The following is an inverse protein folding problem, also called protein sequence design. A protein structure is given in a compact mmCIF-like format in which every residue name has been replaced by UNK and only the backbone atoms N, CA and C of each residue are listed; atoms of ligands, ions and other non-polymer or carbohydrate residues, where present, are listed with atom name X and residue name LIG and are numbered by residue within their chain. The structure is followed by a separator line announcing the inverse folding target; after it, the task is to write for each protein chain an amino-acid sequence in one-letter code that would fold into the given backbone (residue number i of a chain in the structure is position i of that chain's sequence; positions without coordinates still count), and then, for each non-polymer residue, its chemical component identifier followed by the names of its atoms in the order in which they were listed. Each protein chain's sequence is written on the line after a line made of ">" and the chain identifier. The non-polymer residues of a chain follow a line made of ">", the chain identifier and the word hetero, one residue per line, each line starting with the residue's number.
data_IF_791018425559
#
_entry.id   IF_791018425559
#
_cell.length_a   1.000
_cell.length_b   1.000
_cell.length_c   1.000
_cell.angle_alpha   90.00
_cell.angle_beta   90.00
_cell.angle_gamma   90.00
#
_symmetry.space_group_name_H-M   'P 1'
#
loop_
_entity.id
_entity.type
_entity.pdbx_description
1 polymer ?
#
# COMPACT_ATOMS: atom_id res chain seq x y z
N UNK A 1 -1.05 22.41 13.61
CA UNK A 1 -1.00 21.38 14.75
C UNK A 1 -2.48 21.22 15.73
N UNK A 2 -3.37 21.76 15.45
CA UNK A 2 -4.34 20.99 16.23
C UNK A 2 -5.54 19.72 15.51
N UNK A 3 -5.19 19.71 14.30
CA UNK A 3 -5.89 18.57 13.43
C UNK A 3 -5.11 17.21 13.58
N UNK A 4 -4.39 17.22 13.68
CA UNK A 4 -3.43 15.78 13.91
C UNK A 4 -3.62 15.79 15.27
N UNK A 5 -3.47 16.54 16.40
CA UNK A 5 -4.21 15.48 17.60
C UNK A 5 -5.20 15.09 17.47
N UNK A 6 -6.17 15.86 16.90
CA UNK A 6 -8.01 15.30 16.89
C UNK A 6 -8.12 14.25 15.81
N UNK A 7 -7.40 14.22 14.57
CA UNK A 7 -7.68 12.61 14.22
C UNK A 7 -6.62 11.62 15.08
N UNK A 8 -5.57 11.81 15.75
CA UNK A 8 -5.18 10.71 16.80
C UNK A 8 -6.40 10.69 17.80
N UNK A 9 -7.05 11.33 18.47
CA UNK A 9 -7.60 11.44 18.99
C UNK A 9 -9.13 10.46 18.92
N UNK A 10 -9.76 10.66 17.45
CA UNK A 10 -10.75 9.80 16.97
C UNK A 10 -10.42 8.46 16.53
N UNK A 11 -9.07 7.88 16.35
CA UNK A 11 -8.41 6.59 16.34
C UNK A 11 -8.46 5.97 17.11
N UNK A 12 -7.86 6.69 18.36
CA UNK A 12 -7.20 6.24 19.67
C UNK A 12 -9.16 5.63 20.64
N UNK A 13 -9.88 7.10 20.48
CA UNK A 13 -11.10 6.17 20.75
C UNK A 13 -11.89 5.26 20.72
N UNK A 14 -11.80 4.94 19.21
CA UNK A 14 -11.99 3.86 18.50
C UNK A 14 -11.67 2.19 19.08
N UNK A 15 -10.11 2.42 18.85
CA UNK A 15 -9.47 1.09 19.78
C UNK A 15 -9.61 0.61 20.94
N UNK A 16 -10.05 1.89 21.67
CA UNK A 16 -10.35 1.57 23.09
C UNK A 16 -11.65 0.83 23.02
N UNK A 17 -12.53 0.96 22.61
CA UNK A 17 -14.17 0.21 21.93
C UNK A 17 -13.72 -0.99 21.78
N UNK A 18 -12.73 -1.49 21.22
CA UNK A 18 -13.11 -2.75 19.79
C UNK A 18 -12.01 -3.61 20.69
N UNK A 19 -10.84 -3.73 21.24
CA UNK A 19 -9.53 -4.46 21.87
C UNK A 19 -9.31 -4.36 22.96
N UNK A 20 -9.75 -5.22 23.76
CA UNK A 20 -8.85 -5.86 25.01
C UNK A 20 -7.32 -6.43 24.51
N UNK A 21 -6.46 -5.96 25.19
CA UNK A 21 -4.95 -5.72 25.08
C UNK A 21 -4.50 -7.01 24.26
N UNK A 22 -3.30 -6.76 23.37
CA UNK A 22 -2.38 -7.62 23.03
C UNK A 22 -0.90 -6.87 22.46
N UNK A 23 -0.41 -6.45 23.49
CA UNK A 23 1.00 -5.68 23.12
C UNK A 23 1.60 -7.00 22.16
N UNK A 24 1.99 -7.16 21.41
CA UNK A 24 2.95 -7.32 20.16
C UNK A 24 3.53 -6.55 19.96
N UNK A 25 5.26 -6.15 20.58
CA UNK A 25 5.55 -4.76 20.23
C UNK A 25 6.60 -5.42 19.10
N UNK A 26 6.39 -5.85 17.62
CA UNK A 26 7.01 -5.71 16.69
C UNK A 26 7.47 -4.86 16.11
N UNK A 27 9.03 -4.20 16.91
CA UNK A 27 9.95 -3.93 15.72
C UNK A 27 9.77 -4.09 14.51
N UNK A 28 8.80 -3.57 13.77
CA UNK A 28 9.24 -3.19 12.34
C UNK A 28 10.26 -3.20 12.05
N UNK A 29 11.33 -3.88 11.29
CA UNK A 29 12.29 -2.83 10.65
C UNK A 29 12.09 -2.16 9.42
N UNK A 30 12.27 -0.82 8.88
CA UNK A 30 11.99 0.22 8.13
C UNK A 30 13.44 0.01 7.24
N UNK A 31 13.04 -0.12 6.18
CA UNK A 31 13.68 -0.30 5.28
C UNK A 31 13.52 1.65 3.85
N UNK A 32 14.67 2.06 3.83
CA UNK A 32 14.82 2.89 2.47
C UNK A 32 15.54 2.55 1.81
N UNK A 33 14.94 2.74 0.49
CA UNK A 33 15.46 2.60 -1.01
C UNK A 33 14.37 2.68 -2.08
N UNK A 34 14.45 2.07 -3.32
CA UNK A 34 13.59 2.28 -4.60
C UNK A 34 12.66 0.79 -4.57
N UNK A 35 11.81 0.70 -4.07
CA UNK A 35 10.80 -0.40 -4.28
C UNK A 35 9.79 -0.30 -5.08
N UNK A 36 9.49 0.67 -6.10
CA UNK A 36 8.51 0.83 -6.83
C UNK A 36 9.81 1.39 -8.38
N UNK A 37 9.85 0.08 -9.35
CA UNK A 37 10.47 0.40 -10.00
C UNK A 37 9.94 1.38 -11.23
N UNK A 38 10.80 1.91 -12.17
CA UNK A 38 10.41 2.39 -13.45
C UNK A 38 9.89 1.63 -14.62
N UNK A 39 8.32 1.85 -15.06
CA UNK A 39 8.06 0.84 -16.16
C UNK A 39 6.80 1.10 -16.57
N UNK A 40 6.35 0.36 -17.25
CA UNK A 40 4.83 0.32 -18.09
C UNK A 40 4.30 -0.30 -16.82
N UNK A 41 2.91 0.42 -16.54
CA UNK A 41 1.75 -0.43 -15.50
C UNK A 41 0.92 -0.35 -16.42
N UNK A 42 0.05 -1.69 -16.45
CA UNK A 42 -1.23 -1.96 -16.80
C UNK A 42 -2.43 -1.25 -15.28
N UNK A 43 -2.98 -0.24 -15.67
CA UNK A 43 -3.10 0.55 -14.86
C UNK A 43 -4.94 0.18 -14.40
N UNK A 44 -5.39 0.58 -12.78
CA UNK A 44 -7.17 0.43 -12.97
C UNK A 44 -7.28 1.35 -11.84
N UNK A 45 -8.17 2.61 -12.01
CA UNK A 45 -8.83 3.14 -11.04
C UNK A 45 -9.89 2.30 -10.15
N UNK A 46 -9.70 2.18 -8.96
CA UNK A 46 -11.02 0.91 -8.62
C UNK A 46 -11.72 2.46 -7.23
N UNK A 47 -12.64 2.04 -6.58
CA UNK A 47 -13.10 1.62 -5.05
C UNK A 47 -13.69 0.99 -4.77
N UNK A 48 -12.65 0.54 -3.82
CA UNK A 48 -12.89 -0.98 -2.84
C UNK A 48 -12.62 -0.71 -1.77
N UNK A 49 -13.80 -1.53 -0.64
CA UNK A 49 -13.66 -1.92 0.81
C UNK A 49 -12.36 -3.39 0.88
N UNK A 50 -11.89 -3.19 1.77
CA UNK A 50 -10.60 -4.56 1.67
C UNK A 50 -11.15 -5.66 1.63
N UNK A 51 -12.39 -6.19 2.23
CA UNK A 51 -13.01 -7.15 2.33
C UNK A 51 -13.42 -7.82 1.05
N UNK A 52 -13.33 -6.97 0.00
CA UNK A 52 -13.59 -7.12 -1.81
C UNK A 52 -12.42 -7.36 -2.44
N UNK A 53 -11.29 -7.55 -1.44
CA UNK A 53 -9.66 -7.96 -2.18
C UNK A 53 -9.71 -8.19 -3.57
N UNK A 54 -9.85 -10.18 -3.22
CA UNK A 54 -9.75 -11.15 -3.83
C UNK A 54 -10.72 -11.03 -5.06
N UNK A 55 -12.42 -10.79 -4.75
CA UNK A 55 -13.21 -10.57 -5.82
C UNK A 55 -12.67 -9.13 -6.81
N UNK A 56 -11.97 -8.37 -6.35
CA UNK A 56 -11.33 -7.22 -7.26
C UNK A 56 -9.88 -7.59 -7.69
N UNK A 57 -8.72 -8.54 -6.91
CA UNK A 57 -7.68 -9.01 -7.95
C UNK A 57 -8.40 -9.48 -8.82
N UNK A 58 -9.52 -10.71 -8.72
CA UNK A 58 -10.07 -11.87 -10.24
C UNK A 58 -10.43 -10.30 -11.25
N UNK A 59 -11.35 -9.57 -10.72
CA UNK A 59 -11.56 -8.68 -12.23
C UNK A 59 -10.52 -8.03 -12.58
N UNK A 60 -9.52 -7.88 -12.51
CA UNK A 60 -8.30 -7.23 -12.55
C UNK A 60 -7.84 -8.23 -13.72
N UNK A 61 -7.77 -9.23 -13.69
CA UNK A 61 -6.97 -10.58 -14.45
C UNK A 61 -8.05 -10.81 -15.76
N UNK A 62 -9.55 -11.00 -15.41
CA UNK A 62 -9.92 -10.88 -16.39
C UNK A 62 -9.84 -9.73 -18.10
N UNK A 63 -9.73 -8.40 -17.23
CA UNK A 63 -9.75 -7.22 -17.70
C UNK A 63 -8.28 -7.00 -18.55
N UNK A 64 -6.93 -8.08 -17.73
CA UNK A 64 -6.11 -8.28 -18.42
C UNK A 64 -5.71 -8.98 -19.95
N UNK A 65 -7.19 -9.64 -20.26
CA UNK A 65 -7.34 -9.86 -21.93
C UNK A 65 -6.34 -10.58 -22.39
N UNK A 66 -4.96 -11.33 -21.40
CA UNK A 66 -4.12 -12.18 -22.35
C UNK A 66 -2.51 -10.94 -21.87
N UNK A 67 -2.56 -9.78 -21.68
CA UNK A 67 -1.73 -9.06 -22.16
C UNK A 67 -0.46 -10.16 -20.42
N UNK A 68 0.72 -9.79 -20.98
CA UNK A 68 2.06 -10.79 -20.15
C UNK A 68 2.01 -9.52 -18.31
N UNK A 69 1.70 -10.07 -17.72
CA UNK A 69 2.36 -9.49 -16.75
C UNK A 69 3.28 -9.37 -15.54
N UNK A 70 4.09 -8.62 -15.50
CA UNK A 70 5.74 -9.21 -14.63
C UNK A 70 5.62 -8.36 -13.11
N UNK A 71 5.61 -9.72 -12.10
CA UNK A 71 5.44 -8.90 -10.19
C UNK A 71 4.48 -8.74 -9.92
N UNK A 72 4.56 -9.10 -8.77
CA UNK A 72 3.20 -8.82 -7.53
C UNK A 72 2.72 -7.20 -7.48
N UNK A 73 1.35 -7.65 -7.40
CA UNK A 73 0.15 -6.68 -7.86
C UNK A 73 0.69 -5.52 -6.45
N UNK A 74 0.49 -4.16 -6.77
CA UNK A 74 0.41 -2.66 -6.06
C UNK A 74 -0.12 -2.39 -6.06
N UNK A 75 -1.03 -2.36 -5.40
CA UNK A 75 -1.94 -1.81 -4.58
C UNK A 75 -1.73 -0.27 -3.80
N UNK A 76 -1.98 1.06 -4.63
CA UNK A 76 -1.37 2.67 -4.38
C UNK A 76 -2.82 3.22 -3.72
N UNK A 77 -2.84 3.62 -2.23
CA UNK A 77 -3.52 3.93 -1.48
C UNK A 77 -3.45 5.06 -1.84
N UNK A 78 -4.72 6.17 -2.11
CA UNK A 78 -4.36 7.48 -1.98
C UNK A 78 -4.10 8.36 0.01
N UNK A 79 -4.00 8.78 0.46
CA UNK A 79 -3.65 9.42 1.63
C UNK A 79 -4.61 10.88 1.63
N UNK A 80 -5.06 11.42 0.78
CA UNK A 80 -5.69 12.91 0.49
C UNK A 80 -6.95 12.63 1.02
N UNK A 81 -7.50 13.54 2.04
CA UNK A 81 -8.71 13.91 2.69
C UNK A 81 -9.77 13.97 1.88
N UNK A 82 -10.17 14.07 0.92
CA UNK A 82 -10.91 14.22 -0.38
C UNK A 82 -11.21 12.89 -0.93
N UNK A 83 -10.04 11.92 -0.73
CA UNK A 83 -9.75 10.59 -1.59
C UNK A 83 -10.82 9.55 -0.93
N UNK A 84 -12.20 9.55 -1.61
CA UNK A 84 -12.87 8.49 -0.99
C UNK A 84 -12.71 6.86 -1.97
N UNK A 85 -11.93 6.68 -1.46
CA UNK A 85 -11.22 5.29 -1.43
C UNK A 85 -10.07 4.53 -2.78
N UNK A 86 -9.96 5.46 -3.40
CA UNK A 86 -8.99 5.01 -4.25
C UNK A 86 -7.91 3.95 -4.20
N UNK A 87 -7.93 3.23 -4.32
CA UNK A 87 -6.81 1.55 -4.57
C UNK A 87 -6.76 1.82 -6.09
N UNK A 88 -5.37 2.17 -6.44
CA UNK A 88 -5.10 2.21 -7.70
C UNK A 88 -4.26 0.49 -7.66
N UNK A 89 -4.76 -0.47 -8.72
CA UNK A 89 -4.02 -1.74 -8.55
C UNK A 89 -3.02 -1.18 -10.02
N UNK A 90 -1.93 -1.76 -9.88
CA UNK A 90 -1.06 -1.76 -10.86
C UNK A 90 0.02 -3.04 -10.90
N UNK A 91 0.38 -3.47 -11.76
CA UNK A 91 0.98 -4.55 -12.40
C UNK A 91 1.86 -3.94 -13.76
N UNK A 92 3.24 -4.46 -13.87
CA UNK A 92 4.02 -4.18 -14.29
C UNK A 92 4.14 -5.13 -16.27
N UNK A 93 4.27 -4.14 -17.09
CA UNK A 93 3.61 -5.07 -17.99
C UNK A 93 4.90 -4.90 -19.47
N UNK A 94 5.33 -5.43 -19.99
CA UNK A 94 6.34 -5.47 -21.34
C UNK A 94 5.32 -4.58 -22.44
N UNK A 95 4.33 -4.95 -22.61
CA UNK A 95 3.21 -4.45 -23.49
C UNK A 95 3.66 -2.49 -23.69
N UNK A 96 3.54 -1.73 -24.80
CA UNK A 96 3.53 -0.92 -25.04
C UNK A 96 2.23 0.51 -25.03
N UNK A 97 3.42 1.54 -25.08
CA UNK A 97 1.95 2.90 -24.28
C UNK A 97 0.72 2.62 -25.24
N UNK A 98 0.35 2.07 -26.35
CA UNK A 98 -0.56 2.19 -27.13
C UNK A 98 -1.91 1.70 -26.85
N UNK A 99 -2.06 1.30 -25.38
CA UNK A 99 -3.27 1.55 -24.67
C UNK A 99 -3.81 2.07 -23.58
N UNK A 100 -4.75 2.90 -23.56
CA UNK A 100 -5.27 4.25 -22.61
C UNK A 100 -5.37 3.26 -21.29
N UNK A 101 -5.10 2.24 -20.53
CA UNK A 101 -5.28 1.32 -19.56
C UNK A 101 -3.85 1.21 -18.95
N UNK A 102 -2.65 1.64 -20.29
CA UNK A 102 -0.94 1.00 -19.64
C UNK A 102 -0.06 3.21 -19.15
N UNK A 103 0.08 2.69 -18.31
CA UNK A 103 0.50 4.24 -18.13
C UNK A 103 2.06 3.85 -17.59
N UNK A 104 2.85 5.16 -17.44
CA UNK A 104 4.29 5.34 -17.08
C UNK A 104 4.58 5.11 -15.59
N UNK A 105 5.02 4.08 -14.89
CA UNK A 105 5.34 4.33 -13.57
C UNK A 105 6.82 5.09 -13.07
N UNK A 106 6.82 6.17 -12.48
CA UNK A 106 8.21 7.01 -12.04
C UNK A 106 8.49 5.77 -10.93
N UNK A 107 10.23 6.25 -11.36
CA UNK A 107 10.89 5.65 -10.22
C UNK A 107 10.74 6.64 -8.92
N UNK A 108 10.41 6.14 -7.46
CA UNK A 108 10.16 6.43 -6.30
C UNK A 108 10.69 6.95 -5.05
N UNK A 109 11.85 7.44 -4.42
CA UNK A 109 12.60 6.82 -2.88
C UNK A 109 11.48 6.68 -1.93
N UNK A 110 11.38 5.50 -1.62
CA UNK A 110 10.50 4.68 -0.75
C UNK A 110 11.19 4.51 0.71
N UNK A 111 10.38 4.69 2.05
CA UNK A 111 11.02 3.64 2.59
C UNK A 111 9.78 2.43 2.83
N UNK A 112 10.01 1.43 3.15
CA UNK A 112 9.39 -0.20 3.44
C UNK A 112 9.28 -0.59 4.60
N UNK A 113 8.15 -1.41 5.14
CA UNK A 113 8.25 -2.71 5.84
C UNK A 113 8.07 -4.05 5.32
N UNK A 114 8.30 -4.91 5.81
CA UNK A 114 7.68 -6.10 5.58
C UNK A 114 7.41 -6.73 6.52
N UNK A 115 5.55 -7.28 6.38
CA UNK A 115 5.03 -7.94 7.33
C UNK A 115 4.74 -9.01 6.73
N UNK A 116 5.09 -10.74 8.10
CA UNK A 116 5.16 -11.48 7.72
C UNK A 116 4.03 -12.35 7.25
N UNK A 117 2.44 -11.27 8.13
CA UNK A 117 1.63 -11.88 8.44
C UNK A 117 0.54 -10.47 7.88
N UNK A 118 -0.64 -10.72 7.11
CA UNK A 118 -1.25 -9.85 7.02
C UNK A 118 -1.70 -8.66 8.20
N UNK A 119 -2.23 -9.44 9.26
CA UNK A 119 -2.53 -9.17 10.71
C UNK A 119 -1.53 -8.26 11.18
N UNK A 120 -0.50 -8.12 10.93
CA UNK A 120 0.96 -7.31 11.19
C UNK A 120 0.89 -5.75 10.54
N UNK A 121 -0.31 -5.25 9.95
CA UNK A 121 -0.34 -4.75 8.66
C UNK A 121 -0.63 -3.13 9.64
N UNK A 122 -1.06 -3.26 10.79
CA UNK A 122 -1.65 -1.72 11.48
C UNK A 122 -0.03 -1.64 12.04
N UNK A 123 0.77 -2.28 12.68
CA UNK A 123 1.77 -2.13 13.26
C UNK A 123 2.87 -1.40 12.39
N UNK A 124 3.24 -2.21 10.61
CA UNK A 124 3.45 -2.02 10.00
C UNK A 124 3.57 -0.23 9.32
N UNK A 125 2.48 0.06 9.70
CA UNK A 125 1.95 1.50 9.04
C UNK A 125 2.50 2.08 9.99
N UNK A 126 2.31 1.81 11.63
CA UNK A 126 2.78 2.89 12.83
C UNK A 126 4.06 2.74 12.73
N UNK A 127 5.21 1.89 12.51
CA UNK A 127 6.30 1.90 12.16
C UNK A 127 6.70 2.86 11.31
N UNK A 128 6.44 2.67 9.67
CA UNK A 128 6.80 3.89 9.00
C UNK A 128 6.22 5.09 9.36
N UNK A 129 5.26 5.29 9.73
CA UNK A 129 5.23 6.47 9.91
C UNK A 129 5.65 7.27 11.34
N UNK A 130 6.36 6.75 11.99
CA UNK A 130 6.85 6.96 13.32
C UNK A 130 8.46 6.90 12.79
N UNK A 131 8.96 6.66 11.90
CA UNK A 131 10.01 6.52 11.01
C UNK A 131 10.05 7.82 10.34
N UNK A 132 9.37 8.04 9.12
CA UNK A 132 9.08 9.52 8.61
C UNK A 132 9.06 10.61 9.55
N UNK A 133 8.48 10.79 10.61
CA UNK A 133 8.17 11.70 11.72
C UNK A 133 9.45 12.11 12.47
N UNK A 134 10.18 11.01 12.87
CA UNK A 134 11.61 11.08 13.37
C UNK A 134 12.61 11.51 11.83
N UNK A 135 12.43 11.17 10.83
CA UNK A 135 13.34 11.48 9.75
C UNK A 135 13.08 12.53 8.92
N UNK A 136 11.71 13.55 9.58
CA UNK A 136 11.39 14.69 9.11
C UNK A 136 10.86 14.72 7.45
N UNK A 137 11.00 13.09 6.72
CA UNK A 137 10.53 13.04 5.44
C UNK A 137 8.81 13.23 5.28
N UNK A 138 8.62 13.84 4.25
CA UNK A 138 7.04 13.91 3.71
C UNK A 138 6.51 12.62 2.88
N UNK A 139 5.19 12.27 3.40
CA UNK A 139 5.14 11.12 3.13
C UNK A 139 4.16 10.99 1.51
N UNK A 140 4.09 10.82 0.12
CA UNK A 140 3.94 11.21 -0.69
C UNK A 140 2.73 10.43 -1.08
N UNK A 141 2.53 8.76 -1.48
CA UNK A 141 1.88 7.77 -1.71
C UNK A 141 1.89 6.84 -0.54
N UNK A 142 1.11 6.09 -0.55
CA UNK A 142 1.43 4.38 0.50
C UNK A 142 0.82 4.07 -0.86
N UNK A 143 1.52 2.58 -0.90
CA UNK A 143 1.53 1.12 -1.62
C UNK A 143 1.62 -0.21 -0.34
N UNK A 144 0.26 -0.74 -0.92
CA UNK A 144 0.89 -2.21 -0.34
C UNK A 144 1.08 -3.16 -1.78
N UNK A 145 1.61 -4.31 -0.88
CA UNK A 145 1.83 -5.58 -1.90
C UNK A 145 1.72 -6.35 -0.99
N UNK A 146 1.20 -7.64 -1.72
CA UNK A 146 0.46 -8.86 -1.05
C UNK A 146 1.44 -10.04 -1.95
N UNK A 147 2.29 -10.78 -1.05
CA UNK A 147 2.62 -11.78 -1.93
C UNK A 147 2.44 -12.81 -1.42
N UNK A 148 2.29 -14.51 -1.89
CA UNK A 148 2.04 -15.73 -1.54
C UNK A 148 2.96 -15.89 -1.18
N UNK A 149 3.67 -16.35 -0.32
CA UNK A 149 4.92 -17.09 -0.06
C UNK A 149 4.21 -18.79 1.43
N UNK A 150 4.72 -19.85 0.46
CA UNK A 150 4.65 -20.75 1.62
C UNK A 150 3.23 -21.41 2.35
N UNK A 151 2.30 -20.94 1.79
CA UNK A 151 0.70 -21.12 1.81
C UNK A 151 0.19 -19.59 2.61
N UNK A 152 1.20 -18.74 2.87
CA UNK A 152 0.77 -17.75 3.81
C UNK A 152 0.57 -16.23 3.26
N UNK A 153 -0.26 -15.41 3.45
CA UNK A 153 -0.16 -14.25 2.78
C UNK A 153 0.96 -13.17 3.54
N UNK A 154 1.73 -12.62 2.88
CA UNK A 154 2.82 -11.63 3.32
C UNK A 154 2.35 -10.44 2.87
N UNK A 155 2.28 -9.05 3.54
CA UNK A 155 2.00 -7.87 3.04
C UNK A 155 3.97 -7.29 3.34
N UNK A 156 4.26 -6.03 1.92
CA UNK A 156 4.65 -5.19 2.46
C UNK A 156 4.22 -4.18 1.90
N UNK A 157 4.64 -2.97 3.24
CA UNK A 157 3.81 -1.70 2.88
C UNK A 157 4.96 -0.73 2.79
N UNK A 158 4.87 0.02 1.48
CA UNK A 158 5.97 0.77 0.94
C UNK A 158 5.32 2.38 0.85
N UNK A 159 5.76 3.54 1.13
CA UNK A 159 5.38 4.69 1.33
C UNK A 159 6.36 5.47 0.48
N UNK A 160 6.21 6.37 -0.46
CA UNK A 160 7.37 6.90 -1.39
C UNK A 160 7.60 8.74 -0.42
N UNK A 161 8.99 8.77 -0.40
CA UNK A 161 8.93 9.87 0.74
C UNK A 161 9.77 11.31 -0.18
N UNK A 162 9.84 12.79 -0.23
CA UNK A 162 10.44 13.69 -0.33
C UNK A 162 11.23 14.34 0.88
#
# INVERSE_FOLDING_TARGET
>A
MKLLAKQKELIINEQRRTTGENDDENDCIVDKGYFIEQGNVYYRNIHCEMDQLNRFMSEFYENVKGKMLRSGHILKMSLADDAKDICEIFAYTDEDEKDESVRIQEKEMCIKVACNKVGQRENGYKSLFDYAEKSKAIIHNTYEKYNMKDGQMHLEIICSIA
#
